data_IF_203398605613
#
_entry.id   IF_203398605613
#
_cell.length_a   1.000
_cell.length_b   1.000
_cell.length_c   1.000
_cell.angle_alpha   90.00
_cell.angle_beta   90.00
_cell.angle_gamma   90.00
#
_symmetry.space_group_name_H-M   'P 1'
#
loop_
_entity.id
_entity.type
_entity.pdbx_description
1 polymer ?
#
# COMPACT_ATOMS: atom_id res chain seq x y z
N UNK A 1 43.41 -5.83 -59.61
CA UNK A 1 42.27 -5.17 -59.57
C UNK A 1 41.03 -5.13 -58.85
N UNK A 2 39.98 -5.60 -57.46
CA UNK A 2 40.25 -4.64 -56.44
C UNK A 2 39.23 -5.30 -55.50
N UNK A 3 39.33 -5.62 -54.25
CA UNK A 3 38.60 -5.33 -53.15
C UNK A 3 37.07 -6.27 -53.26
N UNK A 4 36.26 -6.05 -52.45
CA UNK A 4 36.61 -6.08 -50.48
C UNK A 4 35.67 -8.08 -50.30
N UNK A 5 36.50 -8.14 -48.74
CA UNK A 5 35.90 -9.15 -47.76
C UNK A 5 34.74 -8.11 -47.61
N UNK A 6 33.41 -8.35 -47.30
CA UNK A 6 32.23 -7.88 -46.50
C UNK A 6 31.52 -8.83 -45.33
N UNK A 7 32.11 -8.92 -44.48
CA UNK A 7 31.87 -9.34 -42.91
C UNK A 7 30.99 -8.75 -42.29
N UNK A 8 29.53 -8.81 -42.55
CA UNK A 8 28.22 -8.06 -41.60
C UNK A 8 28.07 -8.35 -40.46
N UNK A 9 28.83 -8.04 -39.14
CA UNK A 9 28.70 -8.37 -38.04
C UNK A 9 27.65 -7.36 -36.99
N UNK A 10 26.55 -7.84 -37.46
CA UNK A 10 25.11 -7.47 -36.71
C UNK A 10 25.48 -7.35 -35.54
N UNK A 11 25.67 -6.24 -34.69
CA UNK A 11 25.70 -5.82 -33.02
C UNK A 11 24.64 -5.69 -32.65
N UNK A 12 24.15 -6.38 -31.55
CA UNK A 12 22.61 -6.55 -31.16
C UNK A 12 23.02 -5.91 -29.55
N UNK A 13 22.58 -4.45 -30.10
CA UNK A 13 22.59 -3.51 -28.52
C UNK A 13 21.75 -4.42 -27.63
N UNK A 14 22.33 -5.20 -26.95
CA UNK A 14 20.69 -5.43 -25.98
C UNK A 14 20.36 -4.51 -24.76
N UNK A 15 19.55 -3.31 -25.01
CA UNK A 15 18.99 -2.93 -24.26
C UNK A 15 18.81 -3.84 -22.92
N UNK A 16 19.49 -3.54 -21.71
CA UNK A 16 19.19 -4.42 -20.13
C UNK A 16 17.51 -3.25 -19.93
N UNK A 17 16.20 -3.65 -20.13
CA UNK A 17 15.34 -2.85 -19.09
C UNK A 17 15.24 -3.71 -18.13
N UNK A 18 16.20 -2.54 -17.24
CA UNK A 18 15.68 -2.33 -15.38
C UNK A 18 14.86 -2.08 -15.77
N UNK A 19 13.72 -3.01 -14.87
CA UNK A 19 12.55 -2.74 -14.45
C UNK A 19 12.93 -2.14 -13.31
N UNK A 20 12.09 -0.49 -13.28
CA UNK A 20 12.18 0.27 -12.43
C UNK A 20 11.23 -0.25 -11.44
N UNK A 21 11.56 -0.24 -10.52
CA UNK A 21 11.10 -0.77 -8.87
C UNK A 21 9.61 -0.23 -8.92
N UNK A 22 8.66 -0.23 -8.48
CA UNK A 22 7.10 0.11 -8.07
C UNK A 22 7.29 1.34 -6.61
N UNK A 23 7.20 2.77 -6.87
CA UNK A 23 7.26 3.77 -6.01
C UNK A 23 6.26 4.35 -5.51
N UNK A 24 6.47 4.96 -4.28
CA UNK A 24 5.25 5.05 -3.82
C UNK A 24 4.82 6.91 -3.95
N UNK A 25 4.30 7.52 -4.17
CA UNK A 25 3.96 8.93 -4.92
C UNK A 25 4.71 9.93 -3.52
N UNK A 26 5.51 10.51 -4.31
CA UNK A 26 6.12 11.78 -3.31
C UNK A 26 5.28 12.99 -2.87
N UNK A 27 4.00 12.89 -2.81
CA UNK A 27 3.03 13.85 -2.30
C UNK A 27 1.20 12.87 -1.57
N UNK A 28 0.84 13.78 -1.18
CA UNK A 28 -0.43 12.90 -1.21
C UNK A 28 -0.55 11.34 -0.99
N UNK A 29 0.38 10.47 -0.17
CA UNK A 29 0.48 9.13 0.55
C UNK A 29 -0.43 8.96 0.91
N UNK A 30 -1.37 9.67 1.76
CA UNK A 30 -2.31 9.52 2.77
C UNK A 30 -3.57 9.07 1.61
N UNK A 31 -4.08 9.65 0.43
CA UNK A 31 -5.19 8.98 -0.13
C UNK A 31 -4.67 8.53 -1.57
N UNK A 32 -3.60 8.33 -1.58
CA UNK A 32 -2.63 7.29 -2.09
C UNK A 32 -2.91 5.87 -1.37
N UNK A 33 -2.93 5.61 -0.17
CA UNK A 33 -3.18 4.75 0.41
C UNK A 33 -4.97 4.39 0.43
N UNK A 34 -5.50 5.25 0.74
CA UNK A 34 -7.25 5.25 0.48
C UNK A 34 -7.82 4.68 -0.52
N UNK A 35 -7.13 4.94 -1.89
CA UNK A 35 -7.08 5.00 -3.14
C UNK A 35 -6.75 2.91 -4.03
N UNK A 36 -5.80 2.18 -2.89
CA UNK A 36 -5.50 1.54 -3.57
C UNK A 36 -4.60 0.71 -2.49
N UNK A 37 -5.02 0.59 -1.17
CA UNK A 37 -4.89 -0.29 -0.19
C UNK A 37 -5.46 -1.36 -0.41
N UNK A 38 -5.30 -2.64 -1.05
CA UNK A 38 -6.33 -3.57 -1.26
C UNK A 38 -6.44 -3.97 0.46
N UNK A 39 -7.60 -3.85 0.92
CA UNK A 39 -8.15 -4.45 2.44
C UNK A 39 -8.41 -5.95 2.52
N UNK A 40 -8.25 -6.73 1.67
CA UNK A 40 -8.35 -8.01 1.48
C UNK A 40 -6.74 -8.53 1.57
N UNK A 41 -6.08 -7.86 2.10
CA UNK A 41 -4.55 -8.32 2.15
C UNK A 41 -4.58 -8.92 3.54
N UNK A 42 -4.92 -8.11 4.54
CA UNK A 42 -4.81 -8.28 5.66
C UNK A 42 -6.03 -9.04 6.56
N UNK A 43 -6.27 -9.54 7.92
CA UNK A 43 -7.28 -9.19 8.81
C UNK A 43 -8.14 -7.52 8.77
N UNK A 44 -9.29 -7.08 8.80
CA UNK A 44 -10.16 -6.00 9.37
C UNK A 44 -11.56 -6.63 9.54
N UNK A 45 -12.00 -5.44 10.01
CA UNK A 45 -13.52 -5.38 9.98
C UNK A 45 -14.32 -4.80 8.59
N UNK A 46 -14.11 -4.66 7.79
CA UNK A 46 -14.45 -4.29 6.73
C UNK A 46 -14.46 -5.62 6.02
N UNK A 47 -14.25 -6.93 6.36
CA UNK A 47 -14.04 -8.13 5.49
C UNK A 47 -15.73 -7.90 4.62
N UNK A 48 -16.19 -8.32 5.48
CA UNK A 48 -17.87 -8.87 5.33
C UNK A 48 -19.02 -8.06 5.01
N UNK A 49 -18.29 -6.43 4.72
CA UNK A 49 -18.75 -5.74 3.71
C UNK A 49 -18.24 -5.77 2.43
N UNK A 50 -17.24 -6.99 1.83
CA UNK A 50 -16.67 -6.96 0.81
C UNK A 50 -17.53 -7.94 -0.11
N UNK A 51 -17.54 -8.16 -1.44
CA UNK A 51 -18.34 -8.78 -2.50
C UNK A 51 -17.24 -9.94 -2.34
N UNK A 52 -17.21 -11.53 -2.74
CA UNK A 52 -16.83 -12.61 -2.61
C UNK A 52 -16.19 -12.39 -4.10
N UNK A 53 -16.20 -11.27 -4.71
CA UNK A 53 -16.01 -11.68 -6.31
C UNK A 53 -14.46 -11.03 -6.90
N UNK A 54 -14.32 -9.94 -6.30
CA UNK A 54 -13.44 -9.16 -6.51
C UNK A 54 -11.93 -9.69 -5.88
N UNK A 55 -11.14 -9.56 -6.48
CA UNK A 55 -9.55 -9.86 -5.85
C UNK A 55 -8.57 -9.12 -5.15
N UNK A 56 -9.57 -7.55 -5.04
CA UNK A 56 -9.11 -6.67 -4.66
C UNK A 56 -10.13 -5.54 -4.50
N UNK A 57 -10.55 -4.97 -2.82
CA UNK A 57 -11.18 -4.07 -2.04
C UNK A 57 -10.56 -3.19 -2.07
N UNK A 58 -10.36 -1.66 -2.28
CA UNK A 58 -9.65 -0.40 -1.47
C UNK A 58 -11.30 0.34 -0.59
N UNK A 59 -10.98 1.23 0.47
CA UNK A 59 -11.69 2.20 0.88
C UNK A 59 -12.89 3.29 0.05
N UNK A 60 -12.23 3.46 -1.31
CA UNK A 60 -12.81 3.75 -2.10
C UNK A 60 -14.27 2.97 -2.71
N UNK A 61 -13.35 1.84 -2.83
CA UNK A 61 -14.63 0.83 -3.51
C UNK A 61 -15.87 0.35 -2.33
N UNK A 62 -15.41 0.62 -1.60
CA UNK A 62 -16.96 0.75 -0.51
C UNK A 62 -17.25 1.81 0.21
N UNK A 63 -17.13 2.85 -0.55
CA UNK A 63 -17.59 3.94 -0.90
C UNK A 63 -17.63 5.37 0.46
N UNK A 64 -16.17 4.78 1.58
CA UNK A 64 -15.47 5.17 2.49
C UNK A 64 -14.62 6.73 2.14
N UNK A 65 -15.80 7.61 2.42
CA UNK A 65 -14.52 8.95 2.21
C UNK A 65 -13.71 9.25 3.26
N UNK A 66 -12.97 9.90 3.38
CA UNK A 66 -11.69 9.74 3.94
C UNK A 66 -12.56 10.88 4.99
N UNK A 67 -12.59 11.39 6.50
CA UNK A 67 -13.10 12.59 7.41
C UNK A 67 -11.74 13.27 7.33
N UNK A 68 -10.48 12.37 7.51
CA UNK A 68 -9.58 13.54 7.76
C UNK A 68 -8.11 12.41 6.78
N UNK A 69 -7.34 13.61 6.24
CA UNK A 69 -6.66 13.48 5.41
C UNK A 69 -5.51 14.00 5.69
N UNK A 70 -4.31 14.06 6.11
CA UNK A 70 -3.17 14.60 6.81
C UNK A 70 -2.07 14.02 6.01
N UNK A 71 -0.45 14.93 6.32
CA UNK A 71 0.89 13.86 5.78
C UNK A 71 1.10 12.84 6.26
N UNK A 72 0.61 12.52 6.84
CA UNK A 72 1.07 11.20 7.37
C UNK A 72 -0.20 10.37 8.61
N UNK A 73 -1.05 10.52 7.86
CA UNK A 73 -2.78 10.17 8.11
C UNK A 73 -4.34 10.28 7.43
N UNK A 74 -4.56 8.74 7.68
CA UNK A 74 -5.95 8.97 7.29
C UNK A 74 -6.71 8.19 7.72
N UNK A 75 -8.34 8.97 7.96
CA UNK A 75 -9.82 8.36 8.87
C UNK A 75 -10.44 8.54 7.87
N UNK A 76 -11.28 7.83 8.50
CA UNK A 76 -12.48 7.31 8.25
C UNK A 76 -13.47 7.04 9.91
N UNK A 77 -14.43 8.15 9.86
CA UNK A 77 -15.09 8.40 10.71
C UNK A 77 -16.69 8.12 10.58
N UNK A 78 -17.60 6.87 10.40
CA UNK A 78 -18.14 7.08 10.18
C UNK A 78 -19.69 6.45 11.31
N UNK A 79 -21.06 6.59 11.47
CA UNK A 79 -21.80 6.42 12.25
C UNK A 79 -21.49 5.26 13.56
N UNK A 80 -21.12 3.79 12.57
CA UNK A 80 -20.91 2.89 13.56
C UNK A 80 -18.66 2.78 13.90
N UNK A 81 -18.17 3.20 12.77
CA UNK A 81 -17.26 2.64 12.58
C UNK A 81 -15.78 4.00 12.41
N UNK A 82 -14.86 3.48 13.64
CA UNK A 82 -13.86 4.74 13.43
C UNK A 82 -13.05 3.64 12.54
N UNK A 83 -12.12 4.22 11.59
CA UNK A 83 -10.38 3.56 11.05
C UNK A 83 -9.93 4.66 11.20
N UNK A 84 -8.35 4.14 11.00
CA UNK A 84 -7.43 5.03 10.58
C UNK A 84 -6.23 4.40 10.23
N UNK A 85 -5.41 5.08 9.29
CA UNK A 85 -3.95 4.07 9.15
C UNK A 85 -2.90 5.90 9.46
N UNK A 86 -2.33 5.22 10.42
CA UNK A 86 -1.37 6.62 10.98
C UNK A 86 0.24 5.55 9.99
N UNK A 87 0.58 6.71 9.28
CA UNK A 87 2.12 6.44 8.74
C UNK A 87 2.88 6.77 9.75
N UNK A 88 3.67 5.82 10.46
CA UNK A 88 4.89 5.76 11.47
C UNK A 88 6.31 6.12 10.28
N UNK A 89 6.72 5.06 9.40
CA UNK A 89 7.92 5.05 8.68
C UNK A 89 7.79 4.89 7.40
N UNK A 90 8.69 5.37 6.38
CA UNK A 90 8.92 5.26 5.21
C UNK A 90 9.88 4.51 4.50
N UNK A 91 10.27 3.57 4.19
CA UNK A 91 11.40 3.17 4.12
C UNK A 91 11.83 2.15 2.20
N UNK A 92 12.81 1.87 2.21
CA UNK A 92 12.94 0.91 1.02
C UNK A 92 13.68 0.01 1.12
N UNK A 93 13.12 -1.00 0.05
CA UNK A 93 13.53 -2.13 0.34
C UNK A 93 15.18 -2.64 -0.97
N UNK A 94 15.64 -3.39 -1.25
CA UNK A 94 16.42 -4.66 -2.24
C UNK A 94 15.49 -3.82 -3.73
N UNK A 95 15.72 -3.72 -5.43
CA UNK A 95 15.40 -3.01 -6.18
C UNK A 95 14.03 -2.19 -5.87
N UNK A 96 14.76 -1.08 -5.17
CA UNK A 96 13.64 -0.03 -4.76
C UNK A 96 12.26 0.21 -4.80
N UNK A 97 11.89 -0.91 -4.19
CA UNK A 97 10.58 -1.23 -3.95
C UNK A 97 10.40 -0.36 -2.36
N UNK A 98 9.64 0.57 -2.20
CA UNK A 98 9.00 1.39 -1.84
C UNK A 98 8.06 1.04 -0.66
N UNK A 99 8.43 0.85 1.01
CA UNK A 99 7.31 0.63 1.71
C UNK A 99 6.96 1.55 2.82
N UNK A 100 5.62 1.60 3.96
CA UNK A 100 5.34 2.62 4.45
C UNK A 100 4.68 1.15 5.70
N UNK A 101 5.64 1.84 7.15
CA UNK A 101 5.12 1.00 8.42
C UNK A 101 4.06 1.80 8.50
N UNK A 102 2.38 1.42 8.97
CA UNK A 102 1.49 2.02 9.49
C UNK A 102 0.76 1.37 10.39
N UNK A 103 -0.03 2.35 11.14
CA UNK A 103 -0.59 1.57 12.33
C UNK A 103 -2.44 1.67 12.02
N UNK A 104 -2.14 0.73 11.95
CA UNK A 104 -4.19 0.53 11.31
C UNK A 104 -5.07 0.44 12.50
N UNK A 105 -5.56 1.36 12.98
CA UNK A 105 -7.26 1.82 14.26
C UNK A 105 -8.22 0.60 13.40
N UNK A 106 -9.06 -0.31 14.01
CA UNK A 106 -10.14 -0.52 13.48
C UNK A 106 -10.95 -0.67 14.96
N UNK A 107 -11.82 -0.12 15.02
CA UNK A 107 -12.69 0.51 15.93
C UNK A 107 -14.22 0.84 16.02
N UNK A 108 -15.22 -0.24 16.59
CA UNK A 108 -16.80 -0.10 16.69
C UNK A 108 -16.82 0.83 17.23
N UNK A 109 -17.84 1.68 17.28
CA UNK A 109 -18.15 3.14 18.13
C UNK A 109 -19.18 2.36 19.19
N UNK A 110 -19.59 1.53 18.80
CA UNK A 110 -20.90 0.70 19.11
C UNK A 110 -20.24 -0.97 19.45
N UNK A 111 -20.48 -0.97 21.48
CA UNK A 111 -19.81 -2.81 21.53
C UNK A 111 -18.21 -2.75 22.38
N UNK A 112 -17.23 -3.64 21.75
CA UNK A 112 -16.17 -3.54 22.72
C UNK A 112 -15.14 -3.93 21.68
N UNK A 113 -14.80 -3.84 20.47
CA UNK A 113 -14.38 -3.91 19.74
C UNK A 113 -13.35 -3.02 19.01
N UNK A 114 -12.25 -3.10 19.36
CA UNK A 114 -11.05 -1.96 19.24
C UNK A 114 -9.80 -2.83 19.03
N UNK A 115 -9.08 -2.43 17.83
CA UNK A 115 -7.89 -2.89 17.33
C UNK A 115 -6.84 -2.30 16.67
N UNK A 116 -5.66 -2.46 17.14
CA UNK A 116 -4.75 -1.78 16.41
C UNK A 116 -3.84 -3.06 15.99
N UNK A 117 -2.74 -2.63 14.54
CA UNK A 117 -2.78 -3.73 13.62
C UNK A 117 -1.33 -3.23 13.21
N UNK A 118 -0.41 -3.07 13.72
CA UNK A 118 0.86 -2.81 12.78
C UNK A 118 0.91 -3.50 10.99
N UNK A 119 0.97 -2.87 10.57
CA UNK A 119 1.03 -3.47 8.87
C UNK A 119 2.39 -2.59 8.09
N UNK A 120 2.52 -3.26 7.51
CA UNK A 120 3.42 -2.66 6.48
C UNK A 120 2.69 -3.18 5.19
N UNK A 121 2.92 -1.95 4.78
CA UNK A 121 2.39 -1.04 3.36
C UNK A 121 3.19 -2.04 1.92
N UNK A 122 3.56 -2.29 0.97
CA UNK A 122 4.16 -2.52 -0.03
C UNK A 122 3.01 -2.08 -1.72
N UNK A 123 3.82 -1.30 -2.10
CA UNK A 123 3.42 -1.07 -3.51
C UNK A 123 4.13 -1.41 -4.44
N UNK A 124 3.68 -2.69 -5.58
CA UNK A 124 4.01 -2.77 -6.27
C UNK A 124 3.17 -3.51 -7.83
N UNK A 125 3.84 -3.68 -8.78
CA UNK A 125 2.68 -3.72 -10.15
C UNK A 125 1.19 -3.63 -9.98
N UNK A 126 1.21 -2.29 -9.70
CA UNK A 126 -0.26 -1.10 -9.53
C UNK A 126 -0.98 -1.76 -8.69
N UNK A 127 -0.16 -2.40 -7.18
CA UNK A 127 -1.58 -2.78 -6.23
C UNK A 127 -0.57 -2.47 -4.77
N UNK A 128 -1.17 -1.73 -3.64
CA UNK A 128 -0.84 -1.96 -2.60
C UNK A 128 -1.44 -2.92 -1.71
N UNK A 129 -0.36 -3.70 -0.87
CA UNK A 129 -1.12 -4.53 -0.25
C UNK A 129 -0.42 -4.75 1.51
N UNK A 130 -1.33 -4.82 2.11
CA UNK A 130 -0.55 -4.62 3.98
C UNK A 130 -0.24 -6.40 3.89
N UNK A 131 0.58 -6.28 4.81
CA UNK A 131 1.38 -7.58 5.76
C UNK A 131 1.01 -6.83 7.17
N UNK A 132 0.98 -8.03 7.92
CA UNK A 132 0.55 -7.73 9.62
C UNK A 132 2.29 -7.67 9.64
N UNK A 133 2.93 -6.45 10.72
CA UNK A 133 4.24 -6.37 11.04
C UNK A 133 4.57 -7.23 12.30
N UNK A 134 5.16 -7.63 12.30
CA UNK A 134 5.31 -8.24 13.56
C UNK A 134 5.90 -7.63 15.07
N UNK A 135 6.23 -6.40 14.62
CA UNK A 135 6.06 -5.54 15.61
C UNK A 135 6.49 -3.66 15.37
N UNK A 136 5.76 -3.13 15.67
CA UNK A 136 6.21 -1.49 15.63
C UNK A 136 5.94 -1.52 17.36
N UNK A 137 6.79 -1.22 18.55
CA UNK A 137 6.58 -0.67 19.42
C UNK A 137 5.98 0.51 19.24
N UNK A 138 5.78 1.67 17.94
CA UNK A 138 5.01 2.63 18.31
C UNK A 138 3.98 2.45 17.89
N UNK A 139 3.59 1.36 17.40
CA UNK A 139 1.95 1.46 17.07
C UNK A 139 1.17 1.24 18.81
N UNK A 140 1.46 0.99 20.10
CA UNK A 140 1.16 0.66 21.52
C UNK A 140 0.66 2.34 22.17
N UNK A 141 1.04 2.98 21.71
CA UNK A 141 0.55 4.55 21.58
C UNK A 141 -0.77 4.70 21.16
N UNK A 142 -1.48 4.13 20.26
CA UNK A 142 -2.71 4.21 19.39
C UNK A 142 -3.35 2.86 19.67
N UNK A 143 -3.30 1.83 20.95
CA UNK A 143 -4.25 1.02 21.35
C UNK A 143 -4.97 1.38 22.88
N UNK A 144 -5.89 2.43 22.46
CA UNK A 144 -6.54 2.70 23.66
C UNK A 144 -8.04 2.56 23.93
#
# INVERSE_FOLDING_TARGET
MKYSLGFLTFLILGFTNHARGASLPKTDIPAFIANNLNLRSFPNSLHPRMDGTRSSVTFSDLALIPTRLTGDVVEFDTDDWFYSLQIIEQGKEIRDNEYLYVCFVDHAKVGSYSTVTPLRLSYASGKMTATEAASSAACKRFSR
#
